data_IF_518495345401
#
_entry.id   IF_518495345401
#
_cell.length_a   1.000
_cell.length_b   1.000
_cell.length_c   1.000
_cell.angle_alpha   90.00
_cell.angle_beta   90.00
_cell.angle_gamma   90.00
#
_symmetry.space_group_name_H-M   'P 1'
#
loop_
_entity.id
_entity.type
_entity.pdbx_description
1 polymer ?
#
# COMPACT_ATOMS: atom_id res chain seq x y z
N UNK A 1 20.21 14.99 5.66
CA UNK A 1 20.04 13.41 6.19
C UNK A 1 18.65 13.25 6.73
N UNK A 2 17.22 13.85 5.86
CA UNK A 2 15.59 13.72 6.34
C UNK A 2 15.65 12.96 5.23
N UNK A 3 15.51 13.24 3.98
CA UNK A 3 15.23 12.85 3.30
C UNK A 3 15.03 10.85 2.73
N UNK A 4 16.28 10.24 3.29
CA UNK A 4 16.36 9.22 3.31
C UNK A 4 15.36 7.99 4.25
N UNK A 5 15.12 8.80 5.28
CA UNK A 5 14.15 8.14 6.05
C UNK A 5 12.89 8.19 5.46
N UNK A 6 12.03 9.42 5.82
CA UNK A 6 11.22 9.36 4.86
C UNK A 6 10.83 8.25 3.82
N UNK A 7 11.95 8.42 2.73
CA UNK A 7 11.78 7.31 1.72
C UNK A 7 12.10 6.13 2.34
N UNK A 8 12.75 5.61 3.16
CA UNK A 8 12.71 4.24 3.62
C UNK A 8 11.66 3.73 4.58
N UNK A 9 10.78 5.12 4.76
CA UNK A 9 9.44 4.41 5.61
C UNK A 9 8.35 4.41 4.68
N UNK A 10 8.22 4.88 3.65
CA UNK A 10 7.32 4.60 2.71
C UNK A 10 7.70 3.65 2.12
N UNK A 11 9.18 3.22 1.74
CA UNK A 11 9.37 1.65 1.12
C UNK A 11 8.64 0.77 1.76
N UNK A 12 9.24 0.75 3.30
CA UNK A 12 8.81 -0.46 4.05
C UNK A 12 7.23 -0.68 3.63
N UNK A 13 6.04 0.84 3.85
CA UNK A 13 4.92 0.16 3.71
C UNK A 13 4.40 -0.27 2.36
N UNK A 14 5.11 -0.17 1.26
CA UNK A 14 4.90 -0.33 -0.11
C UNK A 14 5.25 -1.86 -0.37
N UNK A 15 6.20 -2.43 0.43
CA UNK A 15 6.50 -3.73 0.38
C UNK A 15 5.41 -4.53 1.17
N UNK A 16 5.14 -3.89 2.45
CA UNK A 16 3.67 -5.10 3.12
C UNK A 16 2.78 -5.00 1.92
N UNK A 17 2.23 -3.86 1.29
CA UNK A 17 1.29 -4.01 0.57
C UNK A 17 1.50 -4.77 -0.86
N UNK A 18 2.49 -5.14 -1.60
CA UNK A 18 2.71 -5.61 -2.85
C UNK A 18 3.04 -6.93 -2.31
N UNK A 19 3.82 -7.51 -0.69
CA UNK A 19 4.24 -8.78 -0.36
C UNK A 19 3.03 -9.73 0.06
N UNK A 20 2.08 -8.89 1.25
CA UNK A 20 1.43 -9.35 2.04
C UNK A 20 -0.46 -9.53 1.77
N UNK A 21 -0.60 -7.65 1.64
CA UNK A 21 -1.93 -7.13 1.46
C UNK A 21 -2.70 -7.73 0.32
N UNK A 22 -2.15 -7.16 -1.18
CA UNK A 22 -2.25 -7.92 -2.67
C UNK A 22 -2.40 -8.80 -2.50
N UNK A 23 -1.39 -10.15 -2.25
CA UNK A 23 -1.39 -11.47 -2.47
C UNK A 23 -2.78 -11.98 -1.41
N UNK A 24 -2.85 -11.46 -0.25
CA UNK A 24 -3.96 -12.15 0.57
C UNK A 24 -5.32 -12.06 -0.45
N UNK A 25 -5.49 -10.65 -0.76
CA UNK A 25 -6.87 -10.55 -1.12
C UNK A 25 -6.67 -11.11 -2.08
N UNK A 26 -5.81 -11.14 -3.39
CA UNK A 26 -6.43 -12.10 -4.69
C UNK A 26 -6.59 -13.65 -3.98
N UNK A 27 -5.82 -13.76 -3.41
CA UNK A 27 -5.78 -15.62 -2.48
C UNK A 27 -7.12 -16.04 -2.10
N UNK A 28 -7.26 -14.79 -0.61
CA UNK A 28 -8.09 -15.30 -0.01
C UNK A 28 -9.33 -14.25 0.02
N UNK A 29 -9.28 -13.12 -0.04
CA UNK A 29 -10.41 -12.24 -0.52
C UNK A 29 -10.12 -11.69 1.25
N UNK A 30 -9.03 -11.83 1.72
CA UNK A 30 -8.48 -10.96 3.08
C UNK A 30 -7.15 -10.17 2.87
N UNK A 31 -7.45 -8.80 3.02
CA UNK A 31 -6.35 -8.21 2.83
C UNK A 31 -5.44 -7.80 4.02
N UNK A 32 -5.53 -8.70 5.19
CA UNK A 32 -4.16 -8.52 6.00
C UNK A 32 -2.75 -8.07 5.89
N UNK A 33 -2.22 -7.67 6.22
CA UNK A 33 -2.20 -6.37 7.32
C UNK A 33 -3.21 -5.55 6.72
N UNK A 34 -3.16 -5.22 5.66
CA UNK A 34 -4.10 -4.22 5.12
C UNK A 34 -5.48 -4.10 5.79
N UNK A 35 -6.16 -2.83 5.95
CA UNK A 35 -7.67 -2.86 6.40
C UNK A 35 -9.06 -3.59 4.57
N UNK A 36 -8.55 -2.74 4.10
CA UNK A 36 -8.87 -3.26 2.55
C UNK A 36 -7.78 -2.63 1.16
N UNK A 37 -8.15 -3.46 0.53
CA UNK A 37 -7.68 -3.11 -0.69
C UNK A 37 -9.12 -3.18 -2.12
N UNK A 38 -9.01 -2.08 -2.75
CA UNK A 38 -9.40 -1.72 -3.72
C UNK A 38 -8.58 -1.80 -5.07
N UNK A 39 -9.24 -2.66 -5.74
CA UNK A 39 -8.50 -2.95 -7.29
C UNK A 39 -9.42 -2.83 -8.54
N UNK A 40 -8.98 -2.64 -9.61
CA UNK A 40 -9.58 -2.09 -11.02
C UNK A 40 -10.07 -3.44 -11.29
N UNK A 41 -11.28 -3.87 -11.61
CA UNK A 41 -12.30 -4.63 -12.28
C UNK A 41 -11.50 -5.15 -13.65
N UNK A 42 -11.12 -6.74 -12.96
CA UNK A 42 -10.18 -7.51 -13.74
C UNK A 42 -8.41 -7.55 -14.20
N UNK A 43 -8.08 -6.57 -12.63
CA UNK A 43 -6.28 -6.14 -13.25
C UNK A 43 -6.16 -6.35 -11.46
N UNK A 44 -5.09 -6.18 -10.93
CA UNK A 44 -4.05 -6.14 -9.83
C UNK A 44 -3.97 -5.03 -9.15
N UNK A 45 -4.40 -3.62 -10.44
CA UNK A 45 -4.02 -2.28 -10.33
C UNK A 45 -5.27 -1.91 -9.42
N UNK A 46 -4.69 -0.81 -8.53
CA UNK A 46 -5.88 -0.16 -7.22
C UNK A 46 -4.43 0.07 -6.48
N UNK A 47 -5.60 0.37 -4.93
CA UNK A 47 -4.79 0.77 -3.95
C UNK A 47 -4.98 0.02 -2.73
N UNK A 48 -4.21 0.30 -1.50
CA UNK A 48 -4.32 -0.21 -0.51
C UNK A 48 -4.42 0.58 0.97
N UNK A 49 -5.72 0.38 1.58
CA UNK A 49 -5.25 1.10 3.10
C UNK A 49 -5.01 0.49 4.04
N UNK A 50 -4.11 0.93 4.69
CA UNK A 50 -2.94 0.33 5.11
C UNK A 50 -3.10 1.13 7.14
N UNK A 51 -3.21 0.74 7.78
CA UNK A 51 -2.63 1.18 9.35
C UNK A 51 -1.62 2.13 9.28
N UNK A 52 -1.35 2.97 9.85
CA UNK A 52 -0.09 3.74 9.95
C UNK A 52 -0.36 3.27 12.01
N UNK A 53 1.32 2.95 12.28
CA UNK A 53 1.78 2.59 13.28
C UNK A 53 1.47 4.41 14.47
N UNK A 54 2.24 5.14 13.88
CA UNK A 54 2.40 6.18 14.43
C UNK A 54 1.06 6.97 15.36
N UNK A 55 0.05 7.03 14.32
CA UNK A 55 -1.02 7.83 15.29
C UNK A 55 -2.05 6.74 15.28
N UNK A 56 -3.14 7.10 16.32
CA UNK A 56 -4.21 5.89 16.45
C UNK A 56 -5.12 5.70 15.44
N UNK A 57 -5.27 6.99 14.53
CA UNK A 57 -6.45 7.05 13.23
C UNK A 57 -5.73 7.94 12.31
N UNK A 58 -4.30 7.43 12.07
CA UNK A 58 -3.73 7.76 10.90
C UNK A 58 -3.72 6.33 10.02
N UNK A 59 -3.86 6.42 8.83
CA UNK A 59 -3.77 5.30 7.51
C UNK A 59 -2.81 6.37 6.48
N UNK A 60 -2.74 5.17 5.78
CA UNK A 60 -1.83 5.48 4.32
C UNK A 60 -2.48 4.61 3.87
N UNK A 61 -3.06 5.70 2.09
CA UNK A 61 -3.72 5.37 0.71
C UNK A 61 -2.05 4.97 0.31
N UNK A 62 -1.70 3.79 -0.45
CA UNK A 62 -0.54 3.05 -1.00
C UNK A 62 -1.01 2.07 -1.86
N UNK A 63 -0.11 2.77 -3.64
CA UNK A 63 -0.34 1.76 -4.60
C UNK A 63 -0.65 0.40 -4.24
N UNK A 64 -1.32 -0.29 -5.31
CA UNK A 64 -0.81 -2.04 -5.30
C UNK A 64 0.32 -2.32 -6.56
N UNK A 65 0.25 -1.16 -7.38
CA UNK A 65 1.64 -1.14 -7.94
C UNK A 65 2.67 0.10 -8.08
N UNK A 66 3.76 -0.91 -8.36
CA UNK A 66 5.16 0.03 -8.38
C UNK A 66 4.99 1.21 -8.95
N UNK A 67 4.49 2.27 -8.59
CA UNK A 67 5.00 3.65 -8.91
C UNK A 67 6.49 4.05 -9.28
N UNK A 68 6.58 3.76 -10.78
CA UNK A 68 7.86 4.18 -11.58
C UNK A 68 8.07 5.68 -11.35
N UNK A 69 8.78 6.23 -10.49
CA UNK A 69 8.70 7.89 -10.30
C UNK A 69 8.67 8.40 -11.27
N UNK A 70 7.50 9.26 -11.12
CA UNK A 70 6.50 10.61 -11.19
C UNK A 70 4.99 10.28 -10.87
N UNK A 71 4.63 11.10 -9.80
CA UNK A 71 3.24 10.96 -9.06
C UNK A 71 2.47 10.88 -10.21
N UNK A 72 1.46 10.17 -10.56
CA UNK A 72 0.08 10.29 -11.34
C UNK A 72 -0.62 10.23 -10.55
N UNK A 73 -0.60 11.28 -9.72
CA UNK A 73 -2.11 11.67 -8.88
C UNK A 73 -3.02 12.09 -10.44
N UNK A 74 -4.57 11.36 -10.36
CA UNK A 74 -5.57 11.63 -10.74
C UNK A 74 -6.21 12.59 -9.90
#
# INVERSE_FOLDING_TARGET
MLISNSLKYFRHFVKIVNQECLPNQISNNQPDPCVEVLLEKGSDQGDAILKDRNGPLQYLLLPTTKITGESKAL
#
